data_IF_139885303292
#
_entry.id   IF_139885303292
#
_cell.length_a   1.000
_cell.length_b   1.000
_cell.length_c   1.000
_cell.angle_alpha   90.00
_cell.angle_beta   90.00
_cell.angle_gamma   90.00
#
_symmetry.space_group_name_H-M   'P 1'
#
loop_
_entity.id
_entity.type
_entity.pdbx_description
1 polymer ?
#
# COMPACT_ATOMS: atom_id res chain seq x y z
N UNK A 1 25.47 -6.23 13.36
CA UNK A 1 24.18 -5.33 12.94
C UNK A 1 25.75 -4.31 11.78
N UNK A 2 24.90 -4.43 10.61
CA UNK A 2 25.64 -3.56 9.32
C UNK A 2 24.50 -2.50 8.90
N UNK A 3 24.43 -1.41 9.12
CA UNK A 3 23.67 -0.50 8.85
C UNK A 3 23.98 0.34 7.91
N UNK A 4 23.55 0.15 6.39
CA UNK A 4 24.03 0.59 5.03
C UNK A 4 22.90 1.91 4.89
N UNK A 5 23.15 2.68 4.37
CA UNK A 5 22.34 3.67 3.86
C UNK A 5 21.94 3.95 2.42
N UNK A 6 20.88 3.43 2.12
CA UNK A 6 20.38 3.23 0.92
C UNK A 6 20.78 4.29 -0.03
N UNK A 7 21.80 4.26 -0.39
CA UNK A 7 22.33 5.47 -1.86
C UNK A 7 23.07 4.93 -2.71
N UNK A 8 24.01 3.77 -2.72
CA UNK A 8 25.04 3.40 -3.54
C UNK A 8 23.97 2.49 -4.78
N UNK A 9 24.49 3.06 -5.65
CA UNK A 9 23.94 1.55 -7.23
C UNK A 9 24.76 0.33 -6.34
N UNK A 10 24.19 -0.85 -6.90
CA UNK A 10 24.86 -2.12 -6.76
C UNK A 10 26.04 -1.94 -7.65
N UNK A 11 27.46 -1.78 -7.43
CA UNK A 11 28.54 -2.03 -8.03
C UNK A 11 28.76 -4.06 -7.56
N UNK A 12 28.31 -4.96 -8.29
CA UNK A 12 27.82 -6.50 -8.52
C UNK A 12 29.97 -6.89 -8.71
N UNK A 13 30.68 -6.50 -7.50
CA UNK A 13 32.29 -7.01 -7.55
C UNK A 13 32.07 -8.54 -8.47
N UNK A 14 31.45 -9.45 -7.98
CA UNK A 14 30.76 -10.82 -8.75
C UNK A 14 29.89 -11.28 -8.61
N UNK A 15 29.72 -11.56 -9.92
CA UNK A 15 28.01 -12.74 -10.12
C UNK A 15 27.45 -13.96 -8.67
N UNK A 16 28.57 -13.95 -8.59
CA UNK A 16 28.37 -15.07 -7.44
C UNK A 16 29.36 -14.58 -5.86
N UNK A 17 28.34 -13.79 -4.87
CA UNK A 17 29.10 -13.37 -3.62
C UNK A 17 29.20 -14.87 -2.70
N UNK A 18 30.57 -14.19 -2.34
CA UNK A 18 30.57 -15.44 -0.98
C UNK A 18 30.24 -15.82 0.31
N UNK A 19 29.32 -14.31 0.60
CA UNK A 19 28.48 -14.08 1.79
C UNK A 19 26.57 -13.82 0.65
N UNK A 20 25.60 -13.97 1.30
CA UNK A 20 24.34 -13.22 1.61
C UNK A 20 24.20 -12.31 1.48
N UNK A 21 24.17 -10.89 0.29
CA UNK A 21 23.98 -9.65 0.90
C UNK A 21 22.90 -8.65 0.50
N UNK A 22 22.75 -7.62 0.83
CA UNK A 22 20.82 -7.32 0.81
C UNK A 22 21.65 -5.57 0.39
N UNK A 23 20.93 -4.82 -0.13
CA UNK A 23 20.67 -3.45 -1.03
C UNK A 23 19.33 -3.09 -1.13
N UNK A 24 18.97 -1.75 -0.83
CA UNK A 24 17.92 -0.91 -0.73
C UNK A 24 18.03 0.25 -2.14
N UNK A 25 17.45 0.49 -2.85
CA UNK A 25 17.94 1.24 -3.41
C UNK A 25 16.24 2.14 -3.85
N UNK A 26 16.12 3.63 -3.87
CA UNK A 26 14.95 4.48 -4.10
C UNK A 26 14.81 5.13 -5.48
N UNK A 27 13.77 5.31 -5.66
CA UNK A 27 13.60 5.93 -6.93
C UNK A 27 12.34 6.84 -7.17
N UNK A 28 11.98 7.79 -7.38
CA UNK A 28 13.40 8.94 -7.73
C UNK A 28 14.16 9.24 -6.30
N UNK A 29 15.55 9.51 -6.55
CA UNK A 29 15.95 10.55 -5.66
C UNK A 29 15.52 11.47 -5.28
N UNK A 30 14.20 11.75 -4.71
CA UNK A 30 14.05 12.71 -3.97
C UNK A 30 13.83 12.70 -2.57
N UNK A 31 14.31 14.11 -2.00
CA UNK A 31 14.06 14.13 -0.72
C UNK A 31 12.93 14.73 0.07
N UNK A 32 12.61 15.54 -0.95
CA UNK A 32 11.51 16.51 0.05
C UNK A 32 10.30 15.72 -0.46
N UNK A 33 9.03 15.29 -0.55
CA UNK A 33 7.59 14.75 -0.63
C UNK A 33 6.34 15.20 -0.04
N UNK A 34 5.13 14.89 -0.48
CA UNK A 34 4.24 15.92 -0.17
C UNK A 34 3.12 14.73 -0.50
N UNK A 35 2.28 15.27 -0.11
CA UNK A 35 1.03 14.16 0.39
C UNK A 35 0.62 13.29 -1.15
N UNK A 36 0.27 12.15 -0.80
CA UNK A 36 0.35 11.48 -2.69
C UNK A 36 1.66 11.11 -3.67
N UNK A 37 2.10 11.93 -2.93
CA UNK A 37 3.98 11.71 -3.67
C UNK A 37 4.01 9.53 -3.54
N UNK A 38 4.36 9.60 -4.85
CA UNK A 38 5.15 8.03 -4.68
C UNK A 38 6.60 7.84 -4.82
N UNK A 39 7.29 7.32 -4.12
CA UNK A 39 8.50 6.53 -3.93
C UNK A 39 8.32 5.20 -4.33
N UNK A 40 9.82 4.68 -5.60
CA UNK A 40 9.64 3.30 -5.39
C UNK A 40 10.60 2.92 -5.06
N UNK A 41 11.19 1.62 -4.45
CA UNK A 41 11.60 1.02 -3.91
C UNK A 41 12.55 -0.55 -4.82
N UNK A 42 13.47 -0.97 -4.55
CA UNK A 42 14.06 -1.90 -5.06
C UNK A 42 15.11 -2.47 -3.94
N UNK A 43 14.33 -3.58 -3.17
CA UNK A 43 15.62 -4.77 -2.31
C UNK A 43 16.23 -5.74 -3.07
N UNK A 44 17.18 -5.93 -3.49
CA UNK A 44 18.38 -6.27 -4.02
C UNK A 44 18.60 -7.69 -3.17
N UNK A 45 18.48 -8.71 -2.94
CA UNK A 45 19.46 -9.71 -2.34
C UNK A 45 20.17 -10.69 -3.31
N UNK A 46 21.29 -10.69 -2.84
CA UNK A 46 22.50 -11.42 -3.64
C UNK A 46 22.98 -12.93 -3.19
N UNK A 47 23.08 -13.88 -3.12
CA UNK A 47 22.51 -15.14 -2.70
C UNK A 47 24.03 -15.54 -2.65
N UNK A 48 24.91 -16.36 -2.09
CA UNK A 48 26.01 -16.90 -2.41
C UNK A 48 25.94 -18.77 -2.69
N UNK A 49 26.65 -19.15 -3.19
CA UNK A 49 26.18 -20.67 -3.58
C UNK A 49 25.60 -21.61 -2.73
N UNK A 50 24.76 -22.03 -2.33
CA UNK A 50 24.00 -23.40 -1.34
C UNK A 50 22.70 -23.09 -1.61
N UNK A 51 22.05 -23.18 0.74
CA UNK A 51 20.42 -22.69 0.45
C UNK A 51 20.45 -21.58 1.37
N UNK A 52 19.75 -20.57 1.31
CA UNK A 52 19.31 -19.44 2.26
C UNK A 52 18.09 -19.44 2.69
N UNK A 53 17.29 -19.93 3.98
CA UNK A 53 16.09 -19.40 4.07
C UNK A 53 16.26 -17.45 4.26
N UNK A 54 15.15 -17.40 3.81
CA UNK A 54 14.81 -15.68 3.99
C UNK A 54 13.43 -14.96 4.12
N UNK A 55 13.44 -14.41 4.80
CA UNK A 55 12.23 -13.93 5.13
C UNK A 55 12.51 -12.08 4.94
N UNK A 56 11.65 -11.59 4.25
CA UNK A 56 11.92 -9.96 3.99
C UNK A 56 10.93 -9.39 4.53
N UNK A 57 10.62 -8.20 5.53
CA UNK A 57 9.70 -7.57 6.08
C UNK A 57 10.03 -5.51 5.36
N UNK A 58 8.80 -5.20 4.84
CA UNK A 58 9.16 -4.22 4.41
C UNK A 58 8.01 -3.20 5.40
N UNK A 59 8.62 -1.89 5.95
CA UNK A 59 7.58 -0.83 6.76
C UNK A 59 7.74 0.43 6.66
N UNK A 60 6.99 1.27 6.48
CA UNK A 60 6.71 2.81 6.05
C UNK A 60 6.54 3.41 6.97
N UNK A 61 5.87 2.72 8.29
CA UNK A 61 5.87 3.19 9.71
C UNK A 61 7.08 4.20 10.78
N UNK A 62 7.36 5.31 11.25
CA UNK A 62 8.26 4.80 12.01
C UNK A 62 7.98 5.62 13.23
N UNK A 63 8.13 5.40 14.54
CA UNK A 63 8.13 5.38 15.76
C UNK A 63 6.72 5.48 16.26
N UNK A 64 5.73 4.83 15.87
CA UNK A 64 4.21 4.23 15.85
C UNK A 64 3.72 5.72 14.64
N UNK A 65 3.85 6.18 13.47
CA UNK A 65 3.35 6.86 12.78
C UNK A 65 3.47 5.93 11.51
N UNK A 66 2.29 5.90 10.93
CA UNK A 66 1.63 5.55 9.31
C UNK A 66 1.98 6.53 8.74
N UNK A 67 2.86 7.13 8.19
CA UNK A 67 3.12 8.07 7.52
C UNK A 67 3.04 7.71 5.85
N UNK A 68 3.13 6.59 5.41
CA UNK A 68 3.03 5.91 4.24
C UNK A 68 2.49 4.96 3.80
N UNK A 69 1.30 4.79 3.01
CA UNK A 69 1.27 3.34 2.76
C UNK A 69 1.57 2.93 1.85
N UNK A 70 2.12 1.18 2.08
CA UNK A 70 2.32 0.46 1.26
C UNK A 70 2.25 -0.20 -0.14
N UNK A 71 2.48 -0.21 -0.95
CA UNK A 71 1.83 -0.73 -2.24
C UNK A 71 2.41 -1.54 -3.14
N UNK A 72 1.91 -2.85 -3.43
CA UNK A 72 1.84 -3.45 -4.72
C UNK A 72 3.56 -3.87 -4.31
N UNK A 73 3.73 -4.21 -3.26
CA UNK A 73 5.45 -5.53 -3.20
C UNK A 73 5.47 -6.51 -4.37
N UNK A 74 6.52 -6.77 -5.02
CA UNK A 74 6.41 -8.35 -5.55
C UNK A 74 7.95 -8.52 -5.97
N UNK A 75 8.41 -9.64 -6.47
CA UNK A 75 9.39 -10.33 -6.94
C UNK A 75 9.49 -10.16 -8.02
N UNK A 76 10.48 -9.24 -8.68
CA UNK A 76 10.20 -9.19 -9.96
C UNK A 76 11.19 -9.62 -10.97
N UNK A 77 12.23 -9.80 -10.23
CA UNK A 77 13.48 -10.51 -11.01
C UNK A 77 13.77 -11.80 -10.31
N UNK A 78 14.07 -13.23 -10.54
CA UNK A 78 14.70 -14.25 -9.82
C UNK A 78 16.00 -15.07 -10.65
N UNK A 79 16.78 -14.71 -10.29
CA UNK A 79 18.00 -15.17 -11.33
C UNK A 79 17.96 -16.40 -11.32
N UNK A 80 18.88 -16.79 -12.63
CA UNK A 80 18.83 -18.29 -13.26
C UNK A 80 19.33 -19.14 -12.54
N UNK A 81 20.52 -18.82 -11.95
CA UNK A 81 21.12 -19.94 -10.79
C UNK A 81 20.13 -20.49 -9.33
N UNK A 82 18.88 -19.20 -9.37
CA UNK A 82 17.88 -19.53 -8.06
C UNK A 82 16.85 -20.28 -8.14
N UNK A 83 16.50 -21.51 -7.74
CA UNK A 83 15.75 -22.09 -7.28
C UNK A 83 15.12 -22.26 -6.02
N UNK A 84 13.10 -21.00 -6.05
CA UNK A 84 12.42 -20.91 -5.22
C UNK A 84 11.18 -21.01 -5.69
N UNK A 85 10.00 -20.74 -4.96
CA UNK A 85 8.88 -21.13 -4.57
C UNK A 85 8.46 -19.90 -5.03
N UNK A 86 6.95 -20.11 -5.15
CA UNK A 86 6.39 -18.55 -5.51
C UNK A 86 5.70 -17.81 -4.42
N UNK A 87 6.25 -16.18 -4.23
CA UNK A 87 6.06 -15.84 -3.07
C UNK A 87 4.82 -14.64 -3.45
N UNK A 88 4.25 -15.03 -2.10
CA UNK A 88 2.80 -14.34 -2.42
C UNK A 88 3.08 -12.90 -1.23
N UNK A 89 3.10 -11.89 -1.14
CA UNK A 89 3.28 -10.93 0.44
C UNK A 89 1.89 -11.15 0.35
N UNK A 90 2.44 -10.48 1.61
CA UNK A 90 1.22 -10.79 3.21
C UNK A 90 1.40 -8.95 3.10
N UNK A 91 0.16 -8.46 2.69
CA UNK A 91 -0.28 -6.95 3.50
C UNK A 91 -0.86 -6.84 5.11
N UNK A 92 0.32 -5.96 6.02
CA UNK A 92 -0.90 -5.55 7.22
C UNK A 92 -0.79 -4.62 7.41
N UNK A 93 -2.33 -3.71 8.27
CA UNK A 93 -2.02 -3.10 8.98
C UNK A 93 -2.10 -2.99 10.20
N UNK A 94 -1.00 -2.65 10.89
CA UNK A 94 -0.17 -2.75 11.81
C UNK A 94 -0.95 -2.39 13.22
N UNK A 95 -1.31 -0.70 12.90
CA UNK A 95 -2.29 0.14 13.64
C UNK A 95 -3.41 -0.41 13.60
N UNK A 96 -3.94 -0.73 12.54
CA UNK A 96 -5.00 -1.00 12.12
C UNK A 96 -5.99 0.47 11.89
N UNK A 97 -5.68 1.08 11.12
CA UNK A 97 -5.70 2.27 10.94
C UNK A 97 -6.44 2.33 9.44
N UNK A 98 -6.51 0.98 8.82
CA UNK A 98 -6.71 0.54 7.81
C UNK A 98 -5.89 0.52 6.33
N UNK A 99 -4.49 1.50 6.97
CA UNK A 99 -3.15 1.31 5.59
C UNK A 99 -2.51 0.28 5.53
N UNK A 100 -1.80 0.08 4.65
CA UNK A 100 -0.71 -1.06 4.69
C UNK A 100 0.39 -0.07 4.67
N UNK A 101 0.90 -0.81 5.56
CA UNK A 101 2.35 -0.22 6.77
C UNK A 101 3.36 -0.73 6.22
N UNK A 102 3.72 -2.31 6.30
CA UNK A 102 3.89 -3.76 6.80
C UNK A 102 3.71 -4.49 5.41
N UNK A 103 4.24 -5.30 4.82
CA UNK A 103 4.43 -6.23 4.05
C UNK A 103 5.30 -7.28 4.05
N UNK A 104 4.97 -8.41 3.96
CA UNK A 104 5.58 -9.67 4.65
C UNK A 104 6.03 -10.24 3.00
N UNK A 105 7.28 -10.76 2.86
CA UNK A 105 7.54 -11.68 2.15
C UNK A 105 8.29 -12.76 2.21
N UNK A 106 8.09 -14.01 2.44
CA UNK A 106 8.42 -15.56 3.05
C UNK A 106 9.05 -15.86 1.64
N UNK A 107 10.18 -15.68 1.14
CA UNK A 107 10.92 -16.45 0.14
C UNK A 107 11.02 -18.19 0.41
N UNK A 108 11.02 -18.20 1.89
CA UNK A 108 11.44 -19.41 2.04
C UNK A 108 12.93 -20.26 1.72
N UNK A 109 12.89 -21.05 1.44
CA UNK A 109 14.15 -22.11 1.45
C UNK A 109 14.91 -21.41 -0.89
N UNK A 110 16.01 -20.67 -0.64
CA UNK A 110 16.47 -20.29 -1.73
C UNK A 110 17.74 -20.93 -2.03
N UNK A 111 17.50 -21.93 -2.97
CA UNK A 111 18.50 -22.88 -3.46
C UNK A 111 19.63 -22.06 -4.46
N UNK A 112 20.98 -21.89 -4.52
CA UNK A 112 21.43 -21.23 -5.35
C UNK A 112 23.00 -22.17 -6.25
N UNK A 113 22.62 -22.24 -7.67
CA UNK A 113 23.73 -23.75 -8.01
C UNK A 113 25.27 -23.00 -7.88
N UNK A 114 24.73 -21.80 -8.20
CA UNK A 114 26.56 -21.03 -8.70
C UNK A 114 27.27 -21.38 -10.01
N UNK A 115 26.00 -22.03 -10.86
CA UNK A 115 26.62 -22.05 -12.00
C UNK A 115 26.79 -21.38 -12.79
N UNK A 116 26.14 -20.40 -13.06
CA UNK A 116 26.32 -19.13 -14.18
C UNK A 116 27.27 -18.01 -13.11
N UNK A 117 28.73 -18.14 -13.45
CA UNK A 117 29.12 -16.99 -12.73
C UNK A 117 29.60 -15.66 -14.11
N UNK A 118 28.82 -15.75 -14.88
CA UNK A 118 29.15 -14.96 -15.50
C UNK A 118 27.81 -13.80 -15.99
N UNK A 119 27.10 -13.88 -15.66
CA UNK A 119 25.65 -13.00 -15.62
C UNK A 119 25.40 -12.31 -14.41
N UNK A 120 25.40 -11.00 -14.16
CA UNK A 120 25.62 -10.17 -13.13
C UNK A 120 24.75 -10.56 -11.83
N UNK A 121 23.16 -10.85 -12.76
CA UNK A 121 21.82 -10.91 -12.12
C UNK A 121 21.50 -12.31 -11.66
N UNK A 122 22.83 -13.17 -12.35
CA UNK A 122 21.97 -14.71 -12.05
C UNK A 122 21.57 -15.39 -10.64
N UNK A 123 22.57 -14.46 -9.59
CA UNK A 123 22.00 -15.14 -8.66
C UNK A 123 21.69 -14.16 -7.37
N UNK A 124 20.22 -13.37 -7.99
CA UNK A 124 19.77 -12.22 -7.35
C UNK A 124 18.44 -12.21 -7.59
N UNK A 125 17.99 -11.90 -6.18
CA UNK A 125 16.45 -11.64 -6.30
C UNK A 125 16.18 -9.97 -6.41
N UNK A 126 15.32 -9.44 -7.13
CA UNK A 126 14.78 -8.22 -7.01
C UNK A 126 13.25 -8.19 -6.31
N UNK A 127 13.01 -7.39 -5.58
CA UNK A 127 11.92 -6.71 -4.94
C UNK A 127 11.46 -5.53 -5.16
N UNK A 128 10.43 -5.01 -6.24
CA UNK A 128 9.96 -3.82 -6.51
C UNK A 128 8.55 -3.47 -5.16
N UNK A 129 8.45 -2.44 -4.47
CA UNK A 129 7.36 -1.98 -4.04
C UNK A 129 7.31 -0.21 -4.17
N UNK A 130 6.34 0.01 -3.71
CA UNK A 130 5.97 1.59 -3.84
C UNK A 130 5.49 2.03 -2.50
N UNK A 131 5.68 2.88 -2.03
CA UNK A 131 4.98 3.88 -1.07
C UNK A 131 4.60 5.31 -1.37
N UNK A 132 3.29 5.56 -0.41
CA UNK A 132 2.59 7.05 -0.98
C UNK A 132 2.45 7.40 0.17
N UNK A 133 3.06 8.66 0.39
CA UNK A 133 3.15 9.63 1.92
C UNK A 133 1.42 9.61 1.56
N UNK A 134 1.04 10.07 2.98
CA UNK A 134 -0.21 10.02 3.59
C UNK A 134 -0.52 11.10 3.89
N UNK A 135 -1.41 11.76 4.15
CA UNK A 135 -1.88 12.98 5.27
C UNK A 135 -2.07 12.14 6.61
N UNK A 136 -1.41 12.74 7.53
CA UNK A 136 -1.22 12.33 9.04
C UNK A 136 -1.39 13.40 9.51
N UNK A 137 -2.23 13.16 10.96
CA UNK A 137 -2.09 14.77 11.79
C UNK A 137 -0.94 14.51 12.84
N UNK A 138 0.11 13.65 12.77
CA UNK A 138 1.58 13.37 13.25
C UNK A 138 2.24 13.63 12.56
N UNK A 139 2.39 13.91 11.61
CA UNK A 139 3.63 14.39 10.00
C UNK A 139 3.07 15.55 11.06
N UNK A 140 4.63 16.36 10.76
CA UNK A 140 5.29 17.81 10.64
C UNK A 140 5.67 18.19 9.61
N UNK A 141 5.39 19.39 9.09
CA UNK A 141 6.48 19.52 7.60
C UNK A 141 7.28 20.25 8.27
N UNK A 142 8.90 19.88 7.34
CA UNK A 142 9.87 20.05 7.61
C UNK A 142 11.03 18.76 8.31
N UNK A 143 10.33 18.01 9.14
CA UNK A 143 10.74 16.75 10.09
C UNK A 143 11.03 15.55 9.06
N UNK A 144 12.24 15.27 9.36
CA UNK A 144 12.73 14.13 8.49
C UNK A 144 12.01 12.46 9.04
N UNK A 145 11.61 11.39 8.34
CA UNK A 145 11.18 10.20 8.42
C UNK A 145 11.50 9.42 8.12
N UNK A 146 11.60 7.95 8.28
CA UNK A 146 12.49 6.67 7.94
C UNK A 146 11.42 5.77 7.21
N UNK A 147 11.84 5.45 6.43
CA UNK A 147 11.02 4.69 5.63
C UNK A 147 12.40 3.28 5.48
N UNK A 148 11.96 1.74 5.99
CA UNK A 148 12.87 0.72 6.38
C UNK A 148 12.51 -0.56 5.68
N UNK A 149 13.84 -1.09 5.58
CA UNK A 149 13.22 -2.28 4.79
C UNK A 149 14.44 -3.80 6.01
N UNK A 150 14.11 -4.61 6.04
CA UNK A 150 14.18 -5.80 6.69
C UNK A 150 14.52 -7.07 6.57
N UNK A 151 15.48 -8.26 6.61
CA UNK A 151 15.44 -9.15 6.22
C UNK A 151 16.24 -10.45 7.14
N UNK A 152 15.52 -11.30 7.35
CA UNK A 152 16.12 -12.41 8.41
C UNK A 152 16.31 -13.31 7.95
N UNK A 153 17.10 -14.26 8.12
CA UNK A 153 18.06 -15.25 7.21
C UNK A 153 18.84 -16.43 7.86
N UNK A 154 19.01 -17.52 7.19
CA UNK A 154 19.56 -18.40 8.42
C UNK A 154 18.60 -18.71 9.46
N UNK A 155 17.58 -19.02 9.68
CA UNK A 155 16.64 -19.39 10.29
C UNK A 155 16.08 -18.23 11.31
N UNK A 156 16.36 -16.99 11.28
CA UNK A 156 16.43 -16.24 12.32
C UNK A 156 17.88 -16.25 12.88
N UNK A 157 18.38 -16.98 12.53
CA UNK A 157 20.28 -15.94 13.28
C UNK A 157 20.45 -14.86 13.33
N UNK A 158 20.30 -14.02 11.52
CA UNK A 158 20.78 -13.23 11.63
C UNK A 158 19.84 -12.06 10.59
N UNK A 159 20.15 -10.60 10.72
CA UNK A 159 19.09 -9.70 10.66
C UNK A 159 19.83 -8.93 10.29
N UNK A 160 19.43 -8.60 8.24
CA UNK A 160 19.87 -7.07 7.91
C UNK A 160 18.74 -5.91 8.23
N UNK A 161 19.23 -5.00 8.49
CA UNK A 161 18.36 -3.63 8.35
C UNK A 161 18.56 -2.85 7.39
N UNK A 162 18.30 -2.16 6.70
CA UNK A 162 18.65 -0.66 5.80
C UNK A 162 16.94 0.43 5.95
N UNK A 163 17.24 1.84 5.64
CA UNK A 163 16.70 2.77 5.87
C UNK A 163 16.76 3.77 5.12
N UNK A 164 15.84 4.42 4.75
CA UNK A 164 16.22 5.86 3.93
C UNK A 164 15.23 6.97 4.10
N UNK A 165 15.70 8.23 4.44
CA UNK A 165 15.04 9.25 5.58
C UNK A 165 14.51 10.02 4.01
N UNK A 166 13.31 10.65 4.37
CA UNK A 166 12.84 12.55 3.63
C UNK A 166 12.49 12.66 4.69
N UNK A 167 12.27 14.18 3.54
CA UNK A 167 11.73 15.33 4.58
C UNK A 167 9.87 15.58 3.73
N UNK A 168 9.27 15.23 4.62
CA UNK A 168 8.15 15.98 4.45
C UNK A 168 7.62 17.22 4.32
N UNK A 169 6.54 17.74 3.37
CA UNK A 169 6.23 19.02 3.55
C UNK A 169 4.89 19.03 3.31
N UNK A 170 4.11 20.62 3.53
CA UNK A 170 2.87 20.96 3.34
C UNK A 170 2.87 21.18 2.20
N UNK A 171 1.87 20.76 0.95
CA UNK A 171 1.19 21.01 -0.31
C UNK A 171 0.28 21.47 -0.39
N UNK A 172 0.20 22.56 -0.95
CA UNK A 172 -1.13 23.52 -1.58
C UNK A 172 -1.49 22.84 -2.58
N UNK A 173 -2.25 21.45 -2.66
CA UNK A 173 -2.89 20.95 -3.76
C UNK A 173 -4.20 21.39 -4.20
N UNK A 174 -3.57 22.15 -5.56
CA UNK A 174 -4.69 22.44 -6.66
C UNK A 174 -5.11 21.50 -7.90
N UNK A 175 -6.61 21.24 -7.41
CA UNK A 175 -7.13 20.64 -8.27
C UNK A 175 -7.90 21.18 -9.43
N UNK A 176 -7.71 21.08 -10.74
CA UNK A 176 -8.65 21.59 -11.44
C UNK A 176 -9.80 21.19 -11.62
N UNK A 177 -10.42 19.98 -10.93
CA UNK A 177 -12.09 20.24 -11.04
C UNK A 177 -11.94 19.84 -9.67
N UNK A 178 -13.24 20.00 -9.00
CA UNK A 178 -13.30 19.33 -7.52
C UNK A 178 -14.23 18.06 -7.71
N UNK A 179 -14.12 17.78 -6.07
CA UNK A 179 -14.98 16.26 -6.26
C UNK A 179 -16.23 16.52 -6.87
N UNK A 180 -16.86 14.90 -6.88
CA UNK A 180 -17.97 15.19 -8.04
C UNK A 180 -18.79 13.64 -7.53
N UNK A 181 -20.27 13.80 -7.02
CA UNK A 181 -20.69 12.76 -6.74
C UNK A 181 -22.11 12.73 -7.26
N UNK A 182 -22.07 11.45 -8.45
CA UNK A 182 -23.05 11.30 -9.02
C UNK A 182 -24.47 10.42 -8.46
N UNK A 183 -25.33 10.22 -8.32
CA UNK A 183 -26.09 8.97 -7.59
C UNK A 183 -27.39 8.76 -8.76
N UNK A 184 -26.87 7.68 -8.99
CA UNK A 184 -27.74 6.86 -9.97
C UNK A 184 -28.91 6.05 -9.56
N UNK A 185 -30.39 5.54 -10.48
CA UNK A 185 -31.07 5.02 -10.07
C UNK A 185 -32.66 4.64 -10.25
N UNK A 186 -33.49 3.71 -10.46
CA UNK A 186 -34.59 3.97 -10.74
C UNK A 186 -35.27 5.30 -10.56
N UNK A 187 -36.30 5.95 -11.28
CA UNK A 187 -36.61 7.47 -11.17
C UNK A 187 -37.92 6.69 -10.11
N UNK A 188 -38.40 5.58 -10.05
CA UNK A 188 -39.62 5.21 -9.71
C UNK A 188 -39.41 3.54 -9.03
N UNK A 189 -40.24 3.22 -7.82
CA UNK A 189 -39.87 2.26 -7.09
C UNK A 189 -41.49 1.55 -6.70
N UNK A 190 -41.61 0.20 -6.94
CA UNK A 190 -43.07 -0.12 -6.72
C UNK A 190 -42.67 -0.22 -4.82
N UNK A 191 -44.01 0.05 -4.57
CA UNK A 191 -44.32 -0.94 -3.00
C UNK A 191 -44.15 -2.33 -2.78
N UNK A 192 -42.95 -2.52 -1.49
CA UNK A 192 -42.82 -3.88 -1.55
C UNK A 192 -41.97 -4.41 -2.57
N UNK A 193 -41.15 -3.73 -3.36
CA UNK A 193 -40.12 -4.29 -4.22
C UNK A 193 -38.82 -3.55 -3.67
N UNK A 194 -37.54 -4.21 -4.41
CA UNK A 194 -36.59 -3.34 -3.66
C UNK A 194 -35.70 -2.64 -5.21
N UNK A 195 -35.42 -1.79 -5.08
CA UNK A 195 -34.30 -1.12 -5.76
C UNK A 195 -32.95 -1.05 -5.43
N UNK A 196 -32.07 -0.67 -6.79
CA UNK A 196 -30.52 -0.38 -6.43
C UNK A 196 -29.88 0.92 -6.79
N UNK A 197 -28.95 1.46 -5.98
CA UNK A 197 -28.92 2.97 -6.25
C UNK A 197 -27.43 2.77 -6.41
N UNK A 198 -26.79 3.72 -7.47
CA UNK A 198 -25.56 3.55 -7.42
C UNK A 198 -24.73 4.76 -7.08
N UNK A 199 -23.94 4.94 -6.37
CA UNK A 199 -23.13 6.22 -6.19
C UNK A 199 -21.99 6.30 -7.06
N UNK A 200 -21.66 7.06 -7.99
CA UNK A 200 -20.40 7.49 -8.62
C UNK A 200 -19.96 8.64 -8.19
N UNK A 201 -18.45 8.29 -8.23
CA UNK A 201 -17.50 9.63 -6.62
C UNK A 201 -16.39 10.02 -7.72
N UNK A 202 -16.24 11.38 -8.24
CA UNK A 202 -14.38 11.67 -8.62
C UNK A 202 -14.25 12.32 -7.40
N UNK A 203 -12.89 11.82 -7.20
CA UNK A 203 -12.18 12.21 -5.62
C UNK A 203 -11.12 12.73 -6.26
N UNK A 204 -10.51 13.67 -7.07
CA UNK A 204 -9.19 14.53 -7.16
C UNK A 204 -8.13 14.18 -6.45
N UNK A 205 -8.17 14.47 -4.53
CA UNK A 205 -7.22 14.50 -3.92
C UNK A 205 -6.12 13.67 -3.75
N UNK A 206 -5.16 13.65 -3.85
CA UNK A 206 -3.76 12.36 -3.78
C UNK A 206 -4.20 11.77 -2.74
N UNK A 207 -4.72 12.45 -1.39
CA UNK A 207 -5.06 11.64 -0.18
C UNK A 207 -6.50 11.90 0.23
N UNK A 208 -7.47 11.17 1.37
CA UNK A 208 -8.98 11.41 1.46
C UNK A 208 -8.92 10.08 2.81
N UNK A 209 -9.42 10.61 3.83
CA UNK A 209 -10.48 10.04 4.34
C UNK A 209 -11.94 10.14 4.26
N UNK A 210 -12.70 8.58 3.66
CA UNK A 210 -13.69 8.90 2.94
C UNK A 210 -15.25 7.79 3.78
N UNK A 211 -16.09 8.73 3.94
CA UNK A 211 -16.96 7.79 4.58
C UNK A 211 -18.44 8.38 4.05
N UNK A 212 -19.24 7.59 2.96
CA UNK A 212 -19.94 7.68 2.50
C UNK A 212 -21.46 7.40 3.54
N UNK A 213 -22.34 8.47 3.55
CA UNK A 213 -23.97 8.39 4.06
C UNK A 213 -24.45 8.30 3.14
N UNK A 214 -25.60 7.41 3.06
CA UNK A 214 -26.73 7.05 2.20
C UNK A 214 -27.84 7.63 3.36
N UNK A 215 -28.99 8.23 2.86
CA UNK A 215 -30.02 8.12 3.40
C UNK A 215 -30.96 7.77 2.78
N UNK A 216 -32.33 6.86 3.33
CA UNK A 216 -33.56 6.97 3.01
C UNK A 216 -34.44 8.25 3.04
N UNK A 217 -35.14 8.11 1.99
CA UNK A 217 -35.49 9.72 1.75
C UNK A 217 -35.96 10.87 3.25
N UNK A 218 -35.70 11.89 3.30
CA UNK A 218 -35.74 12.40 4.36
C UNK A 218 -36.99 13.78 4.87
N UNK A 219 -37.44 13.56 3.65
CA UNK A 219 -39.08 14.42 3.68
C UNK A 219 -39.58 13.54 3.95
N UNK A 220 -40.17 12.49 4.22
CA UNK A 220 -41.56 11.62 4.01
C UNK A 220 -41.37 10.27 5.26
N UNK A 221 -41.87 10.30 6.11
CA UNK A 221 -41.61 8.87 7.60
C UNK A 221 -41.60 7.78 6.30
N UNK A 222 -40.57 6.91 6.58
CA UNK A 222 -40.67 5.36 6.36
C UNK A 222 -41.43 4.68 5.21
N UNK A 223 -40.51 5.21 4.16
CA UNK A 223 -41.18 4.83 2.38
C UNK A 223 -40.35 3.90 1.77
N UNK A 224 -38.92 3.81 2.32
CA UNK A 224 -37.97 2.70 2.12
C UNK A 224 -37.26 2.71 3.16
N UNK A 225 -36.25 1.53 3.52
CA UNK A 225 -35.57 0.83 4.52
C UNK A 225 -34.37 0.31 3.53
N UNK A 226 -33.06 0.58 4.32
CA UNK A 226 -32.25 0.52 3.41
C UNK A 226 -31.58 -1.26 3.91
N UNK A 227 -31.29 -1.88 2.95
CA UNK A 227 -31.03 -3.20 3.41
C UNK A 227 -28.90 -3.38 3.05
N UNK A 228 -28.60 -2.32 2.21
CA UNK A 228 -27.22 -2.78 2.35
C UNK A 228 -26.64 -1.45 1.37
N UNK A 229 -25.27 -1.26 2.25
CA UNK A 229 -24.47 -0.57 1.02
C UNK A 229 -23.24 -0.90 1.43
N UNK A 230 -22.20 -1.17 0.46
CA UNK A 230 -21.34 -1.65 -0.33
C UNK A 230 -20.13 -0.64 -1.69
N UNK A 231 -19.06 -1.29 -1.17
CA UNK A 231 -18.31 -0.62 -2.10
C UNK A 231 -18.35 -1.55 -3.39
N UNK A 232 -18.88 -1.26 -4.59
CA UNK A 232 -18.71 -2.26 -5.43
C UNK A 232 -17.72 -1.91 -6.56
N UNK A 233 -16.62 -1.15 -6.67
CA UNK A 233 -15.24 -1.47 -7.46
C UNK A 233 -14.68 0.28 -7.30
N UNK A 234 -13.69 0.52 -7.65
CA UNK A 234 -12.81 1.53 -7.74
C UNK A 234 -11.82 1.93 -8.86
N UNK A 235 -11.68 3.32 -8.97
CA UNK A 235 -10.85 3.67 -10.16
C UNK A 235 -9.61 2.53 -10.27
N UNK A 236 -8.43 2.67 -11.12
CA UNK A 236 -7.00 2.27 -11.36
C UNK A 236 -6.08 2.39 -10.31
N UNK A 237 -6.86 3.94 -10.10
CA UNK A 237 -5.33 5.03 -9.04
C UNK A 237 -6.14 4.64 -7.59
N UNK A 238 -6.59 4.02 -7.37
CA UNK A 238 -6.88 3.70 -6.09
C UNK A 238 -6.58 1.93 -5.70
N UNK A 239 -5.49 1.51 -6.53
CA UNK A 239 -5.31 -0.04 -6.32
C UNK A 239 -4.69 -0.29 -5.02
N UNK A 240 -4.01 0.90 -4.50
CA UNK A 240 -3.83 0.07 -2.88
C UNK A 240 -5.09 0.20 -1.64
N UNK A 241 -5.97 0.26 -2.45
CA UNK A 241 -6.93 0.56 -1.18
C UNK A 241 -6.91 -0.91 -0.35
N UNK A 242 -6.95 -0.83 0.83
CA UNK A 242 -7.24 -1.68 1.70
C UNK A 242 -8.53 -2.11 1.89
N UNK A 243 -9.24 -3.32 1.03
CA UNK A 243 -10.68 -3.91 1.17
C UNK A 243 -11.32 -4.13 1.96
N UNK A 244 -10.35 -4.95 3.46
CA UNK A 244 -10.53 -5.56 4.34
C UNK A 244 -10.50 -4.91 5.41
N UNK A 245 -10.38 -3.25 5.13
CA UNK A 245 -10.78 -1.99 6.24
C UNK A 245 -11.58 -1.87 5.74
N UNK A 246 -12.94 -2.30 4.68
CA UNK A 246 -13.64 -1.49 4.18
C UNK A 246 -15.05 -1.97 5.16
N UNK A 247 -15.64 -1.01 6.14
CA UNK A 247 -16.95 -1.61 6.59
C UNK A 247 -18.13 -0.46 6.25
N UNK A 248 -19.26 -1.38 6.66
CA UNK A 248 -20.78 -0.96 6.31
C UNK A 248 -21.37 -1.02 7.88
N UNK A 249 -22.11 0.03 7.87
CA UNK A 249 -22.97 -0.15 9.12
C UNK A 249 -24.36 0.35 8.01
N UNK A 250 -25.32 -0.21 8.95
CA UNK A 250 -26.79 0.02 8.89
C UNK A 250 -27.31 0.64 10.19
N UNK A 251 -27.98 1.74 10.39
CA UNK A 251 -28.65 1.92 11.20
C UNK A 251 -30.33 2.27 11.28
N UNK A 252 -30.71 1.67 12.26
CA UNK A 252 -32.15 1.59 12.19
C UNK A 252 -32.53 3.14 12.32
N UNK A 253 -34.06 3.33 11.95
CA UNK A 253 -34.66 4.84 11.88
C UNK A 253 -35.27 4.82 13.71
N UNK A 254 -35.13 5.80 14.12
CA UNK A 254 -35.77 6.43 15.75
C UNK A 254 -37.08 6.04 15.80
N UNK A 255 -38.04 6.35 15.24
CA UNK A 255 -39.22 5.44 14.82
C UNK A 255 -39.72 4.17 14.85
N UNK A 256 -38.58 3.64 14.38
CA UNK A 256 -38.53 1.88 14.57
C UNK A 256 -39.04 0.90 13.45
N UNK A 257 -39.29 1.56 12.34
CA UNK A 257 -39.38 0.98 11.08
C UNK A 257 -38.54 1.19 9.75
N UNK A 258 -37.57 -0.30 9.83
CA UNK A 258 -36.57 -0.50 9.01
C UNK A 258 -35.27 0.60 9.30
N UNK A 259 -34.50 1.02 8.35
CA UNK A 259 -33.11 1.19 8.42
C UNK A 259 -33.47 2.81 7.47
N UNK A 260 -33.13 3.69 8.17
CA UNK A 260 -32.83 4.98 7.18
C UNK A 260 -31.82 5.49 7.03
N UNK A 261 -30.36 5.05 7.31
CA UNK A 261 -28.99 5.35 6.87
C UNK A 261 -28.10 3.79 6.88
N UNK A 262 -27.53 3.64 6.26
CA UNK A 262 -26.26 3.25 5.82
C UNK A 262 -25.01 3.87 5.55
N UNK A 263 -24.10 3.71 6.38
CA UNK A 263 -22.69 4.50 6.08
C UNK A 263 -21.60 3.32 5.55
N UNK A 264 -20.89 3.63 4.82
CA UNK A 264 -19.74 2.81 4.15
C UNK A 264 -18.81 3.74 4.52
N UNK A 265 -17.26 3.15 5.55
CA UNK A 265 -16.39 3.65 5.38
C UNK A 265 -15.27 3.12 5.23
N UNK A 266 -15.04 4.01 3.81
CA UNK A 266 -13.85 3.92 2.88
C UNK A 266 -12.34 3.36 3.84
N UNK A 267 -12.19 3.78 4.55
CA UNK A 267 -11.24 4.43 5.54
C UNK A 267 -10.23 5.36 4.65
N UNK A 268 -8.74 5.88 4.74
CA UNK A 268 -7.81 6.66 3.88
C UNK A 268 -7.66 5.96 2.60
N UNK A 269 -8.00 6.77 1.79
CA UNK A 269 -7.79 6.37 -0.05
C UNK A 269 -6.24 7.11 -0.53
N UNK A 270 -5.24 6.45 -1.22
CA UNK A 270 -4.98 7.67 -1.98
C UNK A 270 -5.43 7.26 -3.54
N UNK A 271 -4.99 8.13 -3.72
CA UNK A 271 -4.90 8.30 -5.18
C UNK A 271 -3.57 8.85 -6.04
N UNK A 272 -3.40 7.19 -6.69
CA UNK A 272 -1.93 7.05 -7.07
C UNK A 272 -1.55 7.45 -8.30
N UNK A 273 -2.84 8.00 -8.95
CA UNK A 273 -2.26 8.95 -10.86
C UNK A 273 -2.58 10.32 -10.83
N UNK A 274 -2.87 10.66 -9.06
CA UNK A 274 -2.62 12.52 -8.69
C UNK A 274 -1.26 13.22 -9.12
N UNK A 275 -0.07 12.23 -8.60
CA UNK A 275 1.17 12.60 -8.70
C UNK A 275 2.03 12.15 -9.84
N UNK A 276 1.54 10.77 -10.14
CA UNK A 276 2.04 9.79 -11.27
C UNK A 276 2.88 10.40 -12.45
N UNK A 277 2.72 11.87 -12.71
CA UNK A 277 2.78 12.62 -13.96
C UNK A 277 3.82 13.73 -13.43
N UNK A 278 4.98 13.50 -12.95
CA UNK A 278 5.73 14.77 -12.90
C UNK A 278 7.40 14.21 -12.82
#
# INVERSE_FOLDING_TARGET
>A
MLNRTATEEVTVDSPIPDNLTFYLERHPNITQIYDGTELSFRVTIHFPSGSSDVVVELFSSDNDTTQAMLCNPRVVHVGDNLNMGNVTPVLESVYGNGIYDRAILNLGTVENSGTDASTPNASMVFIDYKVYKITSNLTVSGEEYWLSAGASFNNDSDIWVAQVSYITETDVFNTSAPANLTLNGPPQVEIGSAAKFTLDMYIPYPTATIAVDAFTPYNTSDVMSMCSVTLKNTGLNYACLNNDAITSTIYPYAGGNGNNRGRLNLGQMVNTGNRASG
#
